data_IF_851451787739
#
_entry.id   IF_851451787739
#
_cell.length_a   1.000
_cell.length_b   1.000
_cell.length_c   1.000
_cell.angle_alpha   90.00
_cell.angle_beta   90.00
_cell.angle_gamma   90.00
#
_symmetry.space_group_name_H-M   'P 1'
#
loop_
_entity.id
_entity.type
_entity.pdbx_description
1 polymer ?
#
# COMPACT_ATOMS: atom_id res chain seq x y z
N UNK A 1 -9.91 -9.09 18.04
CA UNK A 1 -10.02 -7.56 18.92
C UNK A 1 -9.80 -6.59 17.45
N UNK A 2 -9.97 -5.49 17.79
CA UNK A 2 -9.62 -5.04 16.80
C UNK A 2 -8.33 -4.06 17.31
N UNK A 3 -7.44 -3.88 16.34
CA UNK A 3 -5.82 -3.54 16.24
C UNK A 3 -5.90 -1.92 16.58
N UNK A 4 -4.85 -1.71 17.64
CA UNK A 4 -5.13 -0.22 18.13
C UNK A 4 -3.80 0.43 17.25
N UNK A 5 -4.06 1.73 17.13
CA UNK A 5 -3.20 2.32 16.96
C UNK A 5 -3.15 4.00 17.25
N UNK A 6 -1.91 4.14 17.52
CA UNK A 6 -1.81 5.69 18.16
C UNK A 6 -2.01 6.55 17.50
N UNK A 7 -1.77 8.13 18.05
CA UNK A 7 -1.65 9.09 16.77
C UNK A 7 -0.85 9.72 16.42
N UNK A 8 0.70 9.16 17.26
CA UNK A 8 1.96 8.99 16.62
C UNK A 8 1.84 8.17 14.84
N UNK A 9 1.27 7.01 15.11
CA UNK A 9 1.51 6.26 13.95
C UNK A 9 0.22 6.99 12.23
N UNK A 10 -0.53 7.55 13.24
CA UNK A 10 -1.46 8.12 12.19
C UNK A 10 -0.19 10.10 11.48
N UNK A 11 0.33 10.24 12.00
CA UNK A 11 1.32 11.16 12.11
C UNK A 11 2.20 11.18 11.17
N UNK A 12 2.90 9.81 11.69
CA UNK A 12 4.17 8.96 10.42
C UNK A 12 3.15 8.65 9.47
N UNK A 13 1.96 8.18 9.14
CA UNK A 13 1.29 8.05 8.18
C UNK A 13 1.22 9.14 6.77
N UNK A 14 1.23 10.43 7.91
CA UNK A 14 0.67 11.40 6.99
C UNK A 14 2.38 12.05 6.52
N UNK A 15 2.87 11.80 7.38
CA UNK A 15 4.49 12.32 6.54
C UNK A 15 4.98 11.35 5.42
N UNK A 16 4.72 10.06 5.50
CA UNK A 16 5.14 8.94 4.70
C UNK A 16 4.28 9.42 3.45
N UNK A 17 2.56 9.59 3.45
CA UNK A 17 1.97 9.91 2.27
C UNK A 17 2.36 11.15 1.64
N UNK A 18 2.63 12.01 2.43
CA UNK A 18 3.00 13.40 1.76
C UNK A 18 4.61 13.31 1.45
N UNK A 19 5.52 12.41 1.95
CA UNK A 19 6.91 12.11 1.09
C UNK A 19 6.95 11.42 0.19
N UNK A 20 5.49 10.71 -0.47
CA UNK A 20 5.51 9.76 -1.45
C UNK A 20 5.05 10.53 -2.41
N UNK A 21 3.91 11.21 -2.60
CA UNK A 21 3.56 12.40 -3.21
C UNK A 21 4.36 13.37 -3.81
N UNK A 22 5.79 13.99 -2.87
CA UNK A 22 6.74 15.13 -3.25
C UNK A 22 7.59 14.54 -4.14
N UNK A 23 7.99 13.00 -4.27
CA UNK A 23 8.95 12.06 -4.45
C UNK A 23 8.46 11.86 -5.88
N UNK A 24 7.18 11.87 -5.94
CA UNK A 24 6.95 11.13 -7.28
C UNK A 24 6.29 11.80 -8.43
N UNK A 25 5.44 13.29 -7.54
CA UNK A 25 5.13 13.46 -8.14
C UNK A 25 5.88 15.27 -9.22
N UNK A 26 5.90 15.87 -10.20
CA UNK A 26 6.55 16.58 -10.48
C UNK A 26 5.98 18.08 -10.23
N UNK A 27 6.95 18.90 -9.88
CA UNK A 27 5.84 20.21 -9.41
C UNK A 27 5.48 20.80 -10.39
N UNK A 28 5.53 20.91 -11.77
CA UNK A 28 4.20 21.24 -12.51
C UNK A 28 3.35 20.85 -12.52
N UNK A 29 3.04 19.62 -12.57
CA UNK A 29 1.87 18.60 -12.65
C UNK A 29 0.53 19.32 -11.62
N UNK A 30 -0.22 20.19 -12.18
CA UNK A 30 -1.45 20.51 -11.86
C UNK A 30 -2.61 19.23 -11.93
N UNK A 31 -2.47 18.97 -11.11
CA UNK A 31 -3.11 17.62 -11.36
C UNK A 31 -4.33 17.19 -10.14
N UNK A 32 -5.89 17.79 -10.74
CA UNK A 32 -6.63 17.63 -9.65
C UNK A 32 -7.05 16.21 -8.72
N UNK A 33 -6.81 15.09 -9.56
CA UNK A 33 -6.62 14.20 -8.72
C UNK A 33 -6.04 13.74 -7.83
N UNK A 34 -4.66 14.58 -7.85
CA UNK A 34 -3.93 14.57 -6.40
C UNK A 34 -4.42 14.98 -5.35
N UNK A 35 -5.01 16.51 -5.75
CA UNK A 35 -6.07 16.98 -4.49
C UNK A 35 -7.19 15.97 -4.02
N UNK A 36 -7.69 15.73 -4.60
CA UNK A 36 -8.54 14.58 -4.57
C UNK A 36 -8.29 13.29 -3.71
N UNK A 37 -7.24 13.16 -4.56
CA UNK A 37 -6.50 12.05 -3.14
C UNK A 37 -6.01 12.10 -2.13
N UNK A 38 -5.31 13.44 -1.96
CA UNK A 38 -5.53 14.04 -0.22
C UNK A 38 -6.15 14.13 0.34
N UNK A 39 -7.25 15.03 -0.21
CA UNK A 39 -8.44 14.93 0.70
C UNK A 39 -9.29 13.68 1.27
N UNK A 40 -9.32 12.81 0.31
CA UNK A 40 -9.43 10.55 0.68
C UNK A 40 -8.39 10.87 1.15
N UNK A 41 -6.77 11.04 1.88
CA UNK A 41 -6.18 10.45 2.69
C UNK A 41 -6.77 10.86 3.93
N UNK A 42 -6.68 12.09 4.17
CA UNK A 42 -7.15 12.25 5.59
C UNK A 42 -8.44 11.79 5.50
N UNK A 43 -9.47 11.64 5.07
CA UNK A 43 -11.01 10.75 5.44
C UNK A 43 -10.59 9.78 5.88
N UNK A 44 -10.14 9.21 5.29
CA UNK A 44 -9.03 7.60 5.61
C UNK A 44 -9.07 7.85 7.06
N UNK A 45 -8.30 8.89 7.75
CA UNK A 45 -7.22 8.58 9.22
C UNK A 45 -8.05 8.40 10.08
N UNK A 46 -9.52 8.93 9.47
CA UNK A 46 -10.64 9.21 10.68
C UNK A 46 -11.72 7.57 10.89
N UNK A 47 -11.26 6.63 10.13
CA UNK A 47 -11.94 5.33 10.24
C UNK A 47 -10.73 4.42 11.08
N UNK A 48 -11.08 3.33 11.61
CA UNK A 48 -11.11 2.40 12.55
C UNK A 48 -10.15 1.34 11.47
N UNK A 49 -10.50 1.48 10.65
CA UNK A 49 -9.62 0.46 9.60
C UNK A 49 -8.78 0.76 8.62
N UNK A 50 -8.32 2.15 9.10
CA UNK A 50 -7.30 3.66 8.51
C UNK A 50 -5.97 2.82 7.71
N UNK A 51 -5.21 2.12 8.20
CA UNK A 51 -4.41 1.23 8.08
C UNK A 51 -4.75 0.33 6.63
N UNK A 52 -5.41 0.08 6.84
CA UNK A 52 -5.81 -1.04 5.49
C UNK A 52 -6.23 -0.28 4.42
N UNK A 53 -7.18 0.91 4.78
CA UNK A 53 -7.89 1.60 3.58
C UNK A 53 -6.49 2.25 3.20
N UNK A 54 -5.47 2.81 4.26
CA UNK A 54 -4.16 3.40 3.43
C UNK A 54 -3.26 2.28 2.19
N UNK A 55 -3.31 1.52 2.98
CA UNK A 55 -3.26 0.27 1.91
C UNK A 55 -3.13 1.07 0.56
N UNK A 56 -4.49 0.43 0.33
CA UNK A 56 -5.25 0.86 -0.80
C UNK A 56 -5.23 2.14 -1.44
N UNK A 57 -5.02 3.11 -0.70
CA UNK A 57 -4.66 4.47 -1.21
C UNK A 57 -3.46 4.51 -1.99
N UNK A 58 -2.19 4.00 -1.19
CA UNK A 58 -1.00 3.92 -1.70
C UNK A 58 -1.19 3.25 -3.21
N UNK A 59 -1.82 2.43 -3.60
CA UNK A 59 -1.59 1.39 -4.58
C UNK A 59 -2.80 2.69 -5.87
N UNK A 60 -3.95 3.09 -5.13
CA UNK A 60 -4.36 4.49 -6.13
C UNK A 60 -3.83 5.66 -6.41
N UNK A 61 -2.78 5.61 -5.84
CA UNK A 61 -1.99 6.75 -6.05
C UNK A 61 -1.10 6.05 -7.28
N UNK A 62 -0.06 5.10 -6.92
CA UNK A 62 0.32 4.62 -8.19
C UNK A 62 -0.31 4.48 -9.37
N UNK A 63 -1.59 3.78 -9.16
CA UNK A 63 -2.67 3.94 -10.21
C UNK A 63 -2.59 5.05 -11.03
N UNK A 64 -3.00 6.07 -10.25
CA UNK A 64 -2.97 7.94 -10.74
C UNK A 64 -1.79 8.20 -11.32
N UNK A 65 -0.48 8.58 -11.39
CA UNK A 65 0.64 8.46 -11.64
C UNK A 65 1.13 7.14 -13.22
N UNK A 66 0.51 6.53 -13.41
CA UNK A 66 0.96 5.46 -14.25
C UNK A 66 1.23 4.02 -13.87
N UNK A 67 1.55 3.72 -12.35
CA UNK A 67 1.83 2.33 -12.80
C UNK A 67 0.69 1.38 -11.93
N UNK A 68 -0.15 0.73 -12.74
CA UNK A 68 -1.74 -0.08 -11.83
C UNK A 68 -1.04 -1.19 -11.69
N UNK A 69 -0.83 -1.61 -10.31
CA UNK A 69 -0.79 -3.15 -9.70
C UNK A 69 -2.31 -3.40 -9.46
N UNK A 70 -2.46 -4.13 -10.91
CA UNK A 70 -4.23 -4.38 -10.74
C UNK A 70 -3.56 -6.48 -10.46
N UNK A 71 -4.16 -6.37 -9.08
CA UNK A 71 -3.78 -8.09 -8.53
C UNK A 71 -5.17 -9.09 -8.84
N UNK A 72 -6.28 -8.26 -9.14
CA UNK A 72 -7.36 -9.28 -9.43
C UNK A 72 -7.21 -9.96 -10.65
N UNK A 73 -6.15 -8.94 -11.12
CA UNK A 73 -5.71 -9.85 -13.29
C UNK A 73 -4.91 -10.72 -13.17
N UNK A 74 -3.48 -10.63 -12.28
CA UNK A 74 -2.75 -11.62 -12.45
C UNK A 74 -2.99 -12.19 -11.06
N UNK A 75 -3.54 -12.28 -10.35
CA UNK A 75 -3.22 -13.34 -9.37
C UNK A 75 -4.72 -14.78 -9.32
N UNK A 76 -3.54 -15.75 -8.90
CA UNK A 76 -4.35 -16.73 -9.14
C UNK A 76 -5.20 -17.29 -7.82
N UNK A 77 -6.03 -18.30 -7.99
CA UNK A 77 -6.87 -18.42 -6.80
C UNK A 77 -5.95 -20.04 -6.42
N UNK A 78 -5.67 -20.43 -5.28
CA UNK A 78 -5.19 -22.02 -5.36
C UNK A 78 -5.30 -22.09 -3.99
N UNK A 79 -5.44 -23.38 -3.51
CA UNK A 79 -5.92 -24.17 -2.18
C UNK A 79 -4.48 -24.33 -1.59
N UNK A 80 -3.47 -24.04 -1.00
CA UNK A 80 -2.75 -24.12 -0.21
C UNK A 80 -3.30 -24.23 1.51
N UNK A 81 -2.82 -25.68 1.72
CA UNK A 81 -2.92 -26.47 3.32
C UNK A 81 -4.93 -26.37 3.93
N UNK A 82 -5.28 -26.70 2.75
CA UNK A 82 -7.17 -26.21 2.73
C UNK A 82 -7.58 -25.27 2.97
N UNK A 83 -6.81 -23.71 2.49
CA UNK A 83 -7.23 -22.88 2.69
C UNK A 83 -7.26 -22.22 0.85
N UNK A 84 -8.36 -21.29 0.79
CA UNK A 84 -7.81 -20.47 -0.79
C UNK A 84 -7.10 -19.36 0.35
N UNK A 85 -5.66 -19.47 -1.06
CA UNK A 85 -5.08 -18.55 -1.28
C UNK A 85 -5.22 -17.51 -2.53
N UNK A 86 -4.40 -16.82 -2.74
CA UNK A 86 -4.04 -15.76 -3.57
C UNK A 86 -2.55 -15.85 -4.31
N UNK A 87 -2.28 -16.28 -5.39
CA UNK A 87 -1.10 -16.37 -5.52
C UNK A 87 -0.89 -15.49 -7.08
N UNK A 88 0.73 -15.25 -7.03
CA UNK A 88 0.69 -14.28 -8.45
C UNK A 88 2.53 -15.27 -8.42
N UNK A 89 2.55 -15.64 -9.74
CA UNK A 89 3.53 -16.56 -10.55
C UNK A 89 4.36 -16.14 -11.52
N UNK A 90 5.38 -15.27 -11.36
CA UNK A 90 6.64 -15.19 -12.02
C UNK A 90 7.77 -16.35 -12.73
N UNK A 91 8.75 -16.44 -13.63
CA UNK A 91 9.31 -17.37 -13.93
C UNK A 91 10.31 -17.99 -12.89
N UNK A 92 10.45 -17.07 -11.53
CA UNK A 92 11.71 -17.83 -11.06
C UNK A 92 10.40 -17.58 -9.36
N UNK A 93 9.65 -17.27 -9.24
CA UNK A 93 8.94 -17.21 -7.73
C UNK A 93 7.70 -17.53 -7.78
N UNK A 94 6.97 -18.18 -7.09
CA UNK A 94 5.23 -17.47 -6.63
C UNK A 94 5.58 -17.07 -5.53
N UNK A 95 4.46 -16.12 -5.39
CA UNK A 95 4.78 -14.82 -4.16
C UNK A 95 3.07 -15.08 -3.27
N UNK A 96 2.81 -15.44 -2.46
CA UNK A 96 1.36 -15.29 -2.10
C UNK A 96 1.14 -14.29 -1.30
N UNK A 97 -0.58 -13.38 -1.91
CA UNK A 97 -0.93 -11.81 -1.94
C UNK A 97 -2.15 -12.18 -0.80
N UNK A 98 -1.54 -11.20 0.44
CA UNK A 98 -2.78 -11.36 1.61
C UNK A 98 -4.36 -10.99 0.99
N UNK A 99 -5.14 -12.05 1.09
CA UNK A 99 -6.85 -11.81 0.44
C UNK A 99 -7.51 -10.65 0.37
N UNK A 100 -7.05 -9.53 1.59
CA UNK A 100 -8.21 -8.32 1.74
C UNK A 100 -7.33 -7.50 0.67
N UNK A 101 -6.05 -7.31 -0.05
CA UNK A 101 -6.24 -7.22 -1.48
C UNK A 101 -6.71 -7.30 -2.43
N UNK A 102 -7.44 -8.61 -2.67
CA UNK A 102 -7.81 -9.15 -3.32
C UNK A 102 -9.64 -9.01 -3.23
N UNK A 103 -10.00 -9.22 -2.32
CA UNK A 103 -11.39 -8.52 -2.15
C UNK A 103 -11.25 -8.01 -0.59
N UNK A 104 -11.74 -6.76 -0.94
CA UNK A 104 -11.72 -5.49 0.49
C UNK A 104 -12.57 -5.88 1.47
N UNK A 105 -13.69 -6.51 1.03
CA UNK A 105 -14.92 -6.40 2.35
C UNK A 105 -13.85 -7.35 3.52
N UNK A 106 -12.90 -8.24 3.16
CA UNK A 106 -12.17 -9.14 4.14
C UNK A 106 -11.80 -8.15 5.31
N UNK A 107 -12.57 -8.96 6.31
CA UNK A 107 -12.00 -7.95 7.86
C UNK A 107 -10.66 -8.64 8.56
N UNK A 108 -9.50 -7.49 7.81
CA UNK A 108 -8.19 -8.01 8.92
C UNK A 108 -7.80 -7.35 10.43
N UNK A 109 -7.84 -8.84 10.99
CA UNK A 109 -7.24 -8.25 12.70
C UNK A 109 -5.98 -8.58 13.33
N UNK A 110 -5.50 -8.63 12.06
CA UNK A 110 -3.84 -9.29 12.21
C UNK A 110 -2.85 -7.99 11.75
N UNK A 111 -2.21 -7.44 12.29
CA UNK A 111 -1.01 -6.63 12.28
C UNK A 111 0.15 -6.99 11.01
N UNK A 112 0.51 -8.75 11.54
CA UNK A 112 1.17 -9.15 10.20
C UNK A 112 0.54 -9.38 9.01
N UNK A 113 -1.00 -9.28 8.68
CA UNK A 113 -1.10 -9.44 7.56
C UNK A 113 -1.68 -8.09 7.03
N UNK A 114 -1.51 -7.02 7.24
CA UNK A 114 -1.22 -5.48 6.80
C UNK A 114 -0.08 -5.24 6.69
N UNK A 115 1.04 -5.88 7.48
CA UNK A 115 2.45 -5.11 7.09
C UNK A 115 3.14 -5.88 5.71
N UNK A 116 2.83 -7.19 5.98
CA UNK A 116 2.53 -7.70 4.11
C UNK A 116 2.00 -7.47 3.31
N UNK A 117 0.71 -7.00 3.59
CA UNK A 117 -0.15 -5.79 2.22
C UNK A 117 0.96 -4.64 2.24
N UNK A 118 1.61 -3.95 3.40
CA UNK A 118 2.67 -2.77 3.05
C UNK A 118 3.55 -3.53 2.18
N UNK A 119 4.10 -4.48 2.30
CA UNK A 119 5.45 -5.04 2.11
C UNK A 119 5.16 -5.40 0.52
N UNK A 120 4.21 -5.68 -0.21
CA UNK A 120 3.91 -6.08 -1.36
C UNK A 120 3.84 -5.09 -2.13
N UNK A 121 3.36 -3.67 -1.65
CA UNK A 121 3.19 -2.43 -2.21
C UNK A 121 4.58 -1.38 -2.63
N UNK A 122 5.80 -2.21 -1.24
CA UNK A 122 6.63 -1.58 -0.90
C UNK A 122 7.62 -2.26 -2.13
N UNK A 123 7.43 -3.33 -2.34
CA UNK A 123 8.52 -4.29 -3.19
C UNK A 123 8.07 -3.94 -4.93
N UNK A 124 6.72 -3.52 -5.21
CA UNK A 124 6.00 -2.81 -6.34
C UNK A 124 6.46 -1.64 -6.24
N UNK A 125 6.75 -1.22 -5.54
CA UNK A 125 7.25 0.53 -6.11
C UNK A 125 8.62 0.41 -6.11
N UNK A 126 9.64 -0.35 -5.59
CA UNK A 126 10.92 -0.25 -5.89
C UNK A 126 11.07 -0.87 -6.91
N UNK A 127 10.50 -2.00 -7.42
CA UNK A 127 10.87 -2.62 -8.59
C UNK A 127 10.06 -1.59 -9.63
N UNK A 128 9.20 -0.63 -9.79
CA UNK A 128 8.87 -0.38 -10.98
C UNK A 128 9.23 0.92 -10.90
N UNK A 129 9.63 1.71 -10.34
CA UNK A 129 9.59 3.05 -9.64
C UNK A 129 11.09 3.40 -9.46
N UNK A 130 11.22 3.39 -8.56
CA UNK A 130 12.49 3.54 -7.45
C UNK A 130 13.61 2.82 -8.09
N UNK A 131 14.14 1.54 -7.96
CA UNK A 131 15.13 1.19 -8.40
C UNK A 131 15.31 1.48 -10.11
N UNK A 132 14.20 1.85 -10.90
CA UNK A 132 14.50 2.10 -12.49
C UNK A 132 15.12 3.33 -12.82
N UNK A 133 14.70 4.58 -11.70
CA UNK A 133 15.38 5.98 -11.84
C UNK A 133 16.09 6.25 -10.79
N UNK A 134 16.98 5.22 -10.05
CA UNK A 134 17.91 5.62 -8.96
C UNK A 134 17.27 6.07 -7.70
N UNK A 135 16.44 5.81 -7.44
CA UNK A 135 15.77 6.86 -6.07
C UNK A 135 15.49 5.55 -5.13
N UNK A 136 15.98 5.86 -3.97
CA UNK A 136 15.52 5.51 -2.86
C UNK A 136 14.24 5.27 -1.85
N UNK A 137 13.41 5.27 -1.03
CA UNK A 137 12.21 5.29 -0.37
C UNK A 137 12.56 6.46 0.32
N UNK A 138 11.54 7.30 0.63
CA UNK A 138 11.25 8.24 1.81
C UNK A 138 11.72 7.76 2.82
N UNK A 139 12.60 8.60 3.70
CA UNK A 139 12.78 8.40 5.10
C UNK A 139 11.37 8.08 5.95
N UNK A 140 11.01 8.93 5.71
CA UNK A 140 9.45 9.42 6.38
C UNK A 140 8.70 8.08 6.03
N UNK A 141 8.75 7.28 4.64
CA UNK A 141 8.33 6.09 4.53
C UNK A 141 8.31 4.63 5.51
N UNK A 142 9.47 4.69 5.22
CA UNK A 142 10.73 3.62 5.76
C UNK A 142 10.10 3.80 8.00
N UNK A 143 10.25 5.01 8.05
CA UNK A 143 9.98 5.73 9.22
C UNK A 143 8.56 4.91 9.56
N UNK A 144 7.34 5.29 9.34
CA UNK A 144 6.11 4.77 9.24
C UNK A 144 6.10 3.33 9.25
N UNK A 145 6.78 2.16 8.53
CA UNK A 145 6.32 1.53 8.76
C UNK A 145 7.09 0.81 9.71
N UNK A 146 8.12 1.43 10.22
CA UNK A 146 8.93 0.80 11.54
C UNK A 146 8.22 1.08 12.52
N UNK A 147 7.43 2.05 13.01
CA UNK A 147 6.26 2.33 13.79
C UNK A 147 5.41 1.73 13.91
N UNK A 148 5.34 1.19 13.01
CA UNK A 148 4.01 0.05 13.16
C UNK A 148 4.20 -1.43 13.46
N UNK A 149 5.68 -1.67 13.64
CA UNK A 149 6.19 -3.00 14.07
C UNK A 149 6.40 -3.19 15.63
#
# INVERSE_FOLDING_TARGET
>A
SPLYFENSQKLSCINSAMGLIRLLTAESQSNTKIFDLIEKFYLILLNDEWLKDYIFWELEFLKNIGFDLDLNSIATKELLDDEIAYVVKSNTEKKIIPNFLIDKKIVVNDLNTLLNGLKLVSDFLDKTILKPNNLNYPISRTQFINSLK
#
